data_IF_757672262427
#
_entry.id   IF_757672262427
#
_cell.length_a   1.000
_cell.length_b   1.000
_cell.length_c   1.000
_cell.angle_alpha   90.00
_cell.angle_beta   90.00
_cell.angle_gamma   90.00
#
_symmetry.space_group_name_H-M   'P 1'
#
loop_
_entity.id
_entity.type
_entity.pdbx_description
1 polymer ?
#
# COMPACT_ATOMS: atom_id res chain seq x y z
N UNK A 1 20.30 -22.07 58.77
CA UNK A 1 19.56 -21.21 57.83
C UNK A 1 20.48 -20.80 56.96
N UNK A 2 20.64 -21.54 55.64
CA UNK A 2 22.23 -21.71 54.41
C UNK A 2 21.90 -20.52 53.53
N UNK A 3 22.51 -19.45 53.16
CA UNK A 3 23.39 -18.94 52.33
C UNK A 3 22.75 -18.64 51.07
N UNK A 4 22.66 -18.06 50.04
CA UNK A 4 23.42 -17.70 48.92
C UNK A 4 23.28 -16.16 48.23
N UNK A 5 23.92 -15.31 48.53
CA UNK A 5 24.15 -14.24 47.42
C UNK A 5 24.89 -14.46 45.98
N UNK A 6 23.94 -13.71 44.99
CA UNK A 6 24.66 -13.27 43.71
C UNK A 6 24.19 -11.85 42.81
N UNK A 7 24.70 -10.66 43.03
CA UNK A 7 25.56 -10.52 42.03
C UNK A 7 25.39 -11.00 40.57
N UNK A 8 24.73 -9.76 40.37
CA UNK A 8 24.97 -9.77 38.49
C UNK A 8 25.54 -8.57 37.82
N UNK A 9 26.46 -9.30 37.50
CA UNK A 9 27.72 -8.10 36.88
C UNK A 9 26.71 -7.16 35.77
N UNK A 10 26.85 -6.19 35.86
CA UNK A 10 26.59 -4.91 34.93
C UNK A 10 28.05 -4.83 33.75
N UNK A 11 28.07 -5.70 32.56
CA UNK A 11 28.97 -5.60 30.96
C UNK A 11 28.72 -3.93 30.61
N UNK A 12 29.82 -3.20 31.03
CA UNK A 12 29.49 -1.44 30.11
C UNK A 12 30.60 -1.67 28.87
N UNK A 13 29.71 -1.88 27.74
CA UNK A 13 30.72 -2.25 26.59
C UNK A 13 30.90 -0.29 25.71
N UNK A 14 32.42 -0.21 26.59
CA UNK A 14 32.73 0.90 25.75
C UNK A 14 33.54 0.99 24.27
N UNK A 15 32.94 1.06 23.33
CA UNK A 15 33.16 1.03 21.76
C UNK A 15 34.16 2.17 21.77
N UNK A 16 35.33 1.87 21.12
CA UNK A 16 36.36 2.89 20.51
C UNK A 16 35.67 3.54 19.07
N UNK A 17 35.65 4.97 19.08
CA UNK A 17 36.02 5.58 17.83
C UNK A 17 37.62 5.51 17.43
N UNK A 18 37.91 5.34 16.04
CA UNK A 18 38.88 5.44 15.15
C UNK A 18 38.66 5.37 14.20
N UNK A 19 38.94 7.53 14.00
CA UNK A 19 38.81 7.46 12.94
C UNK A 19 40.09 7.94 11.99
N UNK A 20 40.05 7.98 10.62
CA UNK A 20 41.02 8.50 9.89
C UNK A 20 41.14 8.39 8.13
N UNK A 21 40.43 9.60 7.63
CA UNK A 21 40.75 9.86 6.13
C UNK A 21 41.32 9.21 5.15
N UNK A 22 40.53 9.44 4.00
CA UNK A 22 41.50 9.55 2.56
C UNK A 22 41.28 8.99 1.14
N UNK A 23 41.40 9.82 0.05
CA UNK A 23 40.51 9.78 -0.90
C UNK A 23 40.83 8.92 -2.02
N UNK A 24 39.82 8.82 -3.06
CA UNK A 24 39.90 9.20 -4.63
C UNK A 24 39.14 8.25 -5.35
N UNK A 25 37.72 8.87 -5.77
CA UNK A 25 38.07 9.72 -7.15
C UNK A 25 38.52 8.52 -8.53
N UNK A 26 37.67 8.08 -9.69
CA UNK A 26 37.92 7.17 -10.13
C UNK A 26 36.67 7.70 -11.87
N UNK A 27 37.38 8.91 -12.08
CA UNK A 27 36.71 8.99 -13.29
C UNK A 27 36.86 8.23 -14.23
N UNK A 28 35.61 7.64 -14.54
CA UNK A 28 35.10 6.81 -16.02
C UNK A 28 34.19 7.83 -17.16
N UNK A 29 35.25 8.45 -17.46
CA UNK A 29 34.70 8.93 -18.39
C UNK A 29 34.41 7.95 -20.09
N UNK A 30 33.71 7.37 -20.47
CA UNK A 30 33.14 6.60 -21.31
C UNK A 30 32.67 7.58 -22.35
N UNK A 31 33.23 7.39 -23.46
CA UNK A 31 32.81 8.49 -24.66
C UNK A 31 32.05 7.33 -25.63
N UNK A 32 30.78 7.76 -25.31
CA UNK A 32 29.78 7.16 -26.20
C UNK A 32 29.84 7.38 -27.53
N UNK A 33 30.01 7.63 -28.97
CA UNK A 33 30.01 7.87 -30.02
C UNK A 33 28.74 7.41 -30.52
N UNK A 34 28.00 8.64 -30.52
CA UNK A 34 26.38 8.45 -31.58
C UNK A 34 26.63 8.15 -33.18
N UNK A 35 25.74 7.77 -33.56
CA UNK A 35 26.09 7.87 -34.85
C UNK A 35 24.32 8.46 -35.17
N UNK A 36 23.75 9.71 -35.42
CA UNK A 36 22.90 10.08 -36.43
C UNK A 36 22.54 9.46 -37.90
N UNK A 37 20.98 9.57 -38.03
CA UNK A 37 20.30 9.74 -39.56
C UNK A 37 20.18 9.17 -40.23
N UNK A 38 19.52 9.18 -41.00
CA UNK A 38 19.00 8.41 -42.25
C UNK A 38 17.53 7.32 -42.46
N UNK A 39 16.66 7.83 -42.58
CA UNK A 39 15.81 8.38 -44.01
C UNK A 39 14.44 9.04 -43.69
N UNK A 40 14.51 10.13 -44.44
CA UNK A 40 12.98 11.31 -44.97
C UNK A 40 11.86 10.44 -45.56
N UNK A 41 10.61 11.22 -45.47
CA UNK A 41 9.50 11.00 -46.00
C UNK A 41 8.57 10.92 -47.37
N UNK A 42 7.31 10.22 -47.07
CA UNK A 42 6.46 9.98 -47.93
C UNK A 42 5.18 9.67 -47.61
N UNK A 43 4.06 10.40 -47.22
CA UNK A 43 2.55 10.91 -48.08
C UNK A 43 2.26 9.88 -49.16
N UNK A 44 0.43 9.79 -48.34
CA UNK A 44 -0.42 9.70 -48.94
C UNK A 44 -1.83 9.80 -48.62
N UNK A 45 -2.15 11.38 -48.65
CA UNK A 45 -3.58 11.80 -48.54
C UNK A 45 -4.06 10.85 -50.06
N UNK A 46 -5.48 10.74 -49.95
CA UNK A 46 -6.51 10.89 -51.11
C UNK A 46 -7.66 10.57 -50.21
N UNK A 47 -8.53 11.95 -50.84
CA UNK A 47 -9.60 12.03 -49.97
C UNK A 47 -10.66 11.88 -51.36
N UNK A 48 -11.90 11.69 -51.09
CA UNK A 48 -13.20 12.06 -52.02
C UNK A 48 -13.69 11.03 -52.42
N UNK A 49 -15.42 10.78 -52.65
CA UNK A 49 -16.06 10.36 -52.54
C UNK A 49 -17.20 9.83 -53.00
N UNK A 50 -18.19 8.83 -52.75
CA UNK A 50 -19.70 8.47 -53.62
C UNK A 50 -20.61 8.26 -53.14
N UNK A 51 -21.53 8.94 -52.81
CA UNK A 51 -23.57 8.62 -52.19
C UNK A 51 -24.35 7.77 -52.69
N UNK A 52 -25.03 7.64 -51.53
CA UNK A 52 -26.07 6.95 -51.21
C UNK A 52 -27.02 6.60 -52.12
N UNK A 53 -28.30 5.66 -52.54
CA UNK A 53 -29.81 5.68 -51.87
C UNK A 53 -30.27 4.93 -51.01
N UNK A 54 -30.73 5.55 -49.62
CA UNK A 54 -32.16 4.90 -49.24
C UNK A 54 -33.34 4.00 -50.01
N UNK A 55 -33.69 3.39 -49.01
CA UNK A 55 -35.26 2.64 -48.89
C UNK A 55 -35.01 1.42 -47.75
N UNK A 56 -35.63 0.94 -47.07
CA UNK A 56 -37.05 1.16 -46.55
C UNK A 56 -37.24 1.27 -44.99
N UNK A 57 -38.30 1.80 -44.45
CA UNK A 57 -38.79 1.73 -43.29
C UNK A 57 -40.12 0.43 -43.66
N UNK A 58 -39.80 -0.42 -42.24
CA UNK A 58 -41.61 -0.96 -41.50
C UNK A 58 -41.36 -1.40 -40.61
N UNK A 59 -42.07 -0.94 -39.30
CA UNK A 59 -42.21 -1.05 -38.50
C UNK A 59 -43.10 -2.69 -37.62
N UNK A 60 -42.31 -3.36 -36.58
CA UNK A 60 -43.84 -3.80 -35.81
C UNK A 60 -42.39 -5.13 -34.34
N UNK A 61 -42.49 -4.95 -33.69
CA UNK A 61 -43.60 -5.25 -32.59
C UNK A 61 -42.92 -6.27 -31.48
N UNK A 62 -42.88 -6.36 -30.59
CA UNK A 62 -42.58 -7.44 -29.76
C UNK A 62 -41.34 -7.56 -28.78
N UNK A 63 -41.86 -7.03 -27.14
CA UNK A 63 -40.25 -7.87 -26.29
C UNK A 63 -40.43 -6.92 -25.51
N UNK A 64 -41.96 -6.70 -24.62
CA UNK A 64 -41.88 -6.43 -23.12
C UNK A 64 -41.37 -8.05 -22.42
N UNK A 65 -39.89 -7.56 -21.56
CA UNK A 65 -39.80 -8.36 -20.60
C UNK A 65 -38.79 -7.32 -19.48
N UNK A 66 -39.66 -7.04 -18.87
CA UNK A 66 -39.05 -6.83 -17.18
C UNK A 66 -37.55 -6.94 -16.93
N UNK A 67 -36.91 -5.95 -16.96
CA UNK A 67 -35.35 -6.08 -16.50
C UNK A 67 -35.72 -5.75 -15.31
N UNK A 68 -35.85 -7.17 -14.53
CA UNK A 68 -35.13 -7.06 -12.96
C UNK A 68 -33.80 -6.32 -12.92
N UNK A 69 -33.63 -5.57 -12.35
CA UNK A 69 -32.51 -5.42 -11.99
C UNK A 69 -31.70 -5.64 -10.89
N UNK A 70 -30.74 -6.57 -11.34
CA UNK A 70 -29.71 -7.16 -10.63
C UNK A 70 -29.39 -6.39 -9.38
N UNK A 71 -30.01 -6.50 -8.20
CA UNK A 71 -29.40 -5.51 -7.75
C UNK A 71 -28.38 -6.13 -6.71
N UNK A 72 -27.05 -5.47 -7.35
CA UNK A 72 -25.76 -5.48 -6.07
C UNK A 72 -26.17 -5.62 -5.40
N UNK A 73 -25.91 -7.06 -4.28
CA UNK A 73 -25.82 -6.74 -3.11
C UNK A 73 -24.42 -5.83 -2.34
N UNK A 74 -25.41 -4.91 -1.46
CA UNK A 74 -24.78 -4.25 -0.96
C UNK A 74 -23.55 -4.12 -0.14
N UNK A 75 -22.06 -3.79 -0.14
CA UNK A 75 -21.13 -4.35 0.60
C UNK A 75 -21.23 -4.15 1.99
N UNK A 76 -21.63 -5.57 2.48
CA UNK A 76 -21.53 -5.69 4.09
C UNK A 76 -20.29 -5.52 4.81
N UNK A 77 -19.91 -4.37 5.19
CA UNK A 77 -18.77 -4.21 6.03
C UNK A 77 -18.64 -4.97 7.05
N UNK A 78 -17.75 -6.02 7.55
CA UNK A 78 -17.64 -7.13 8.73
C UNK A 78 -17.65 -6.01 9.79
N UNK A 79 -18.66 -6.56 10.93
CA UNK A 79 -18.07 -6.03 12.05
C UNK A 79 -17.32 -6.30 13.07
N UNK A 80 -16.26 -6.22 13.36
CA UNK A 80 -15.45 -5.92 14.39
C UNK A 80 -15.55 -5.86 16.17
N UNK A 81 -15.94 -6.60 16.81
CA UNK A 81 -15.94 -6.41 18.26
C UNK A 81 -14.25 -5.65 18.59
N UNK A 82 -14.48 -5.00 19.39
CA UNK A 82 -13.31 -4.13 20.04
C UNK A 82 -12.46 -4.81 21.00
N UNK A 83 -12.87 -6.10 21.81
CA UNK A 83 -12.42 -6.80 22.36
C UNK A 83 -11.58 -7.76 21.59
N UNK A 84 -11.78 -8.00 19.69
CA UNK A 84 -11.11 -9.42 19.25
C UNK A 84 -10.10 -8.13 18.71
N UNK A 85 -9.74 -7.07 18.37
CA UNK A 85 -9.26 -6.24 17.56
C UNK A 85 -7.36 -6.05 18.84
N UNK A 86 -6.27 -6.66 17.69
CA UNK A 86 -4.54 -6.41 17.55
C UNK A 86 -4.27 -5.17 17.92
N UNK A 87 -3.81 -4.32 19.12
CA UNK A 87 -3.95 -2.98 18.82
C UNK A 87 -2.19 -3.26 19.42
N UNK A 88 -1.32 -1.95 18.95
CA UNK A 88 -0.30 -1.48 19.91
C UNK A 88 -0.02 -1.82 21.52
N UNK A 89 -1.65 -1.15 22.16
CA UNK A 89 -1.77 -1.37 23.84
C UNK A 89 -1.91 -2.91 24.30
N UNK A 90 -2.54 -3.56 23.71
CA UNK A 90 -2.88 -4.91 24.23
C UNK A 90 -2.24 -6.21 23.16
N UNK A 91 -1.25 -5.89 22.44
CA UNK A 91 -0.41 -6.85 21.65
C UNK A 91 1.08 -6.71 21.78
N UNK A 92 1.92 -7.48 22.71
CA UNK A 92 3.39 -7.05 22.75
C UNK A 92 4.38 -7.69 21.73
N UNK A 93 3.60 -8.56 20.79
CA UNK A 93 3.81 -9.11 19.37
C UNK A 93 4.17 -7.67 18.66
N UNK A 94 2.40 -6.79 18.12
CA UNK A 94 2.22 -5.66 17.33
C UNK A 94 3.33 -4.54 18.12
N UNK A 95 3.92 -4.26 19.70
CA UNK A 95 4.11 -3.30 19.54
C UNK A 95 5.80 -3.52 19.08
N UNK A 96 6.22 -4.58 19.46
CA UNK A 96 7.64 -5.32 19.14
C UNK A 96 7.63 -5.43 17.68
N UNK A 97 6.81 -5.52 16.53
CA UNK A 97 6.86 -5.10 15.22
C UNK A 97 7.05 -3.69 14.77
N UNK A 98 5.89 -2.72 15.81
CA UNK A 98 6.02 -0.94 15.56
C UNK A 98 7.86 -0.93 15.68
N UNK A 99 7.95 -0.90 16.63
CA UNK A 99 9.69 -0.99 16.47
C UNK A 99 10.90 -1.70 16.11
N UNK A 100 10.13 -2.26 14.95
CA UNK A 100 11.54 -2.55 13.92
C UNK A 100 11.94 -1.73 13.04
N UNK A 101 13.50 -1.60 12.97
CA UNK A 101 13.99 -0.52 12.12
C UNK A 101 14.34 -1.49 10.55
N UNK A 102 14.18 -2.45 10.47
CA UNK A 102 14.25 -3.21 9.11
C UNK A 102 13.08 -3.63 8.88
N UNK A 103 12.52 -3.20 7.65
CA UNK A 103 11.20 -2.98 7.07
C UNK A 103 11.40 -4.66 6.28
N UNK A 104 12.00 -4.71 6.38
CA UNK A 104 12.65 -6.59 5.59
C UNK A 104 12.56 -7.59 6.36
N UNK A 105 12.40 -7.31 7.60
CA UNK A 105 12.87 -8.24 9.23
C UNK A 105 12.35 -9.74 8.91
N UNK A 106 12.89 -10.81 8.93
CA UNK A 106 12.30 -12.09 9.28
C UNK A 106 10.84 -12.16 10.06
N UNK A 107 11.00 -11.37 11.27
CA UNK A 107 10.04 -11.48 12.55
C UNK A 107 8.88 -11.09 12.05
N UNK A 108 8.79 -9.81 10.50
CA UNK A 108 7.50 -9.55 9.77
C UNK A 108 6.82 -10.57 9.35
N UNK A 109 7.54 -11.45 8.80
CA UNK A 109 6.52 -12.54 7.93
C UNK A 109 6.41 -13.60 8.94
N UNK A 110 7.08 -13.89 10.06
CA UNK A 110 6.98 -14.38 11.61
C UNK A 110 5.38 -13.88 12.26
N UNK A 111 5.65 -12.22 12.15
CA UNK A 111 4.08 -12.07 12.73
C UNK A 111 3.18 -12.13 11.62
N UNK A 112 3.58 -11.86 10.53
CA UNK A 112 2.47 -12.12 9.23
C UNK A 112 1.55 -13.45 9.38
N UNK A 113 2.40 -14.65 9.38
CA UNK A 113 1.96 -15.66 9.54
C UNK A 113 0.99 -16.35 11.12
N UNK A 114 1.83 -15.42 12.68
CA UNK A 114 1.39 -15.90 13.32
C UNK A 114 0.05 -14.86 13.47
N UNK A 115 -0.73 -14.58 12.98
CA UNK A 115 -1.28 -13.31 13.39
C UNK A 115 -2.24 -13.06 11.79
N UNK A 116 -2.32 -14.05 10.77
CA UNK A 116 -3.32 -14.77 9.49
C UNK A 116 -4.63 -14.33 9.96
N UNK A 117 -5.27 -13.65 9.71
CA UNK A 117 -6.83 -13.60 9.67
C UNK A 117 -7.29 -12.78 11.15
N UNK A 118 -6.17 -11.93 11.71
CA UNK A 118 -6.62 -11.36 12.73
C UNK A 118 -6.86 -9.98 12.24
N UNK A 119 -7.56 -9.27 13.20
CA UNK A 119 -8.00 -7.92 13.01
C UNK A 119 -7.09 -7.07 13.53
N UNK A 120 -6.22 -6.28 12.73
CA UNK A 120 -5.19 -5.35 13.92
C UNK A 120 -6.14 -4.00 13.60
N UNK A 121 -5.63 -3.11 14.61
CA UNK A 121 -6.00 -1.42 14.68
C UNK A 121 -4.81 -0.97 14.72
N UNK A 122 -4.23 0.10 13.81
CA UNK A 122 -3.37 0.89 14.62
C UNK A 122 -3.34 2.29 13.27
N UNK A 123 -3.08 3.46 14.16
CA UNK A 123 -2.18 4.83 13.60
C UNK A 123 -1.75 4.70 12.71
N UNK A 124 -1.64 5.08 11.60
CA UNK A 124 -0.78 5.27 10.00
C UNK A 124 -1.07 6.38 9.46
N UNK A 125 -0.15 6.46 8.50
CA UNK A 125 0.00 7.61 7.33
C UNK A 125 0.22 6.62 5.92
N UNK A 126 -0.65 7.80 4.93
CA UNK A 126 -0.47 6.99 3.59
C UNK A 126 0.57 7.95 2.88
N UNK A 127 1.53 6.59 2.79
CA UNK A 127 2.90 6.81 2.60
C UNK A 127 2.92 7.27 0.68
N UNK A 128 2.58 5.90 0.12
CA UNK A 128 2.53 5.93 -1.52
C UNK A 128 1.18 5.37 -2.14
N UNK A 129 0.98 5.79 -2.80
CA UNK A 129 -0.09 4.49 -3.77
C UNK A 129 1.24 3.97 -4.98
N UNK A 130 0.71 3.07 -5.39
CA UNK A 130 1.03 1.65 -6.53
C UNK A 130 -0.16 1.53 -7.46
N UNK A 131 -0.21 2.43 -8.68
CA UNK A 131 -1.38 2.38 -9.80
C UNK A 131 -0.52 1.85 -10.69
N UNK A 132 -0.67 -0.08 -10.70
CA UNK A 132 0.47 0.11 -11.89
C UNK A 132 -0.52 -0.01 -13.35
N UNK A 133 -1.52 0.41 -13.52
CA UNK A 133 -2.56 0.79 -14.42
C UNK A 133 -3.19 1.72 -14.68
N UNK A 134 -3.25 2.46 -15.85
CA UNK A 134 -3.39 3.61 -16.48
C UNK A 134 -5.16 3.60 -16.76
N UNK A 135 -5.53 2.46 -16.16
CA UNK A 135 -7.60 2.27 -16.80
C UNK A 135 -8.44 1.44 -15.22
N UNK A 136 -7.40 1.06 -14.18
CA UNK A 136 -7.93 0.72 -13.35
C UNK A 136 -8.38 1.50 -11.94
N UNK A 137 -9.38 1.24 -11.58
CA UNK A 137 -10.22 1.67 -10.18
C UNK A 137 -9.55 1.31 -9.43
N UNK A 138 -9.04 -0.02 -9.21
CA UNK A 138 -8.19 -0.09 -8.44
C UNK A 138 -6.24 0.10 -8.41
N UNK A 139 -6.27 0.71 -6.58
CA UNK A 139 -4.61 1.15 -6.16
C UNK A 139 -4.57 -0.11 -5.34
N UNK A 140 -2.95 0.04 -4.96
CA UNK A 140 -1.95 -0.56 -3.95
C UNK A 140 -2.08 0.82 -3.43
N UNK A 141 -2.55 0.70 -1.83
CA UNK A 141 -2.38 1.72 -0.86
C UNK A 141 -0.78 1.10 0.43
N UNK A 142 0.04 2.18 0.08
CA UNK A 142 0.58 1.90 1.18
C UNK A 142 1.02 2.90 2.27
N UNK A 143 0.73 2.25 3.86
CA UNK A 143 0.63 2.84 5.08
C UNK A 143 1.84 2.89 5.74
N UNK A 144 1.90 3.66 6.41
CA UNK A 144 3.24 3.60 7.24
C UNK A 144 2.87 3.94 8.75
N UNK A 145 3.53 3.25 10.22
CA UNK A 145 2.58 3.18 11.30
C UNK A 145 3.17 4.62 12.07
N UNK A 146 2.19 5.51 12.39
CA UNK A 146 2.39 6.52 13.18
C UNK A 146 1.97 7.80 12.23
N UNK A 147 1.78 9.13 12.68
CA UNK A 147 1.22 10.57 12.31
C UNK A 147 2.82 11.01 11.41
N UNK A 148 2.38 11.68 9.98
CA UNK A 148 2.96 12.51 9.14
C UNK A 148 3.83 13.24 10.14
N UNK A 149 4.99 13.57 9.05
CA UNK A 149 7.01 14.12 9.88
C UNK A 149 7.27 13.34 10.61
N UNK A 150 7.33 12.03 10.73
CA UNK A 150 8.63 11.01 11.11
C UNK A 150 9.02 10.55 9.60
N UNK A 151 10.48 10.93 9.80
CA UNK A 151 11.22 10.38 9.09
C UNK A 151 11.63 9.18 9.60
N UNK A 152 11.14 7.83 8.56
CA UNK A 152 11.65 6.30 8.44
C UNK A 152 11.05 6.07 9.73
N UNK A 153 9.65 5.79 9.73
CA UNK A 153 9.09 5.29 11.13
C UNK A 153 9.51 3.81 11.20
N UNK A 154 9.74 3.36 12.40
CA UNK A 154 10.05 1.62 12.48
C UNK A 154 8.48 0.85 12.11
N UNK A 155 8.87 -0.01 11.80
CA UNK A 155 8.24 -1.36 11.29
C UNK A 155 7.68 -1.77 10.05
N UNK A 156 6.70 -1.76 9.55
CA UNK A 156 6.85 -2.64 8.07
C UNK A 156 6.13 -1.61 7.68
N UNK A 157 6.32 -1.92 6.68
CA UNK A 157 5.20 -0.89 5.21
C UNK A 157 4.43 -1.89 5.19
N UNK A 158 3.20 -1.49 5.60
CA UNK A 158 1.86 -2.10 4.94
C UNK A 158 1.09 -1.58 3.73
N UNK A 159 0.37 -2.45 3.56
CA UNK A 159 0.01 -2.35 1.74
C UNK A 159 -1.53 -2.80 1.80
N UNK A 160 -2.50 -2.18 1.94
CA UNK A 160 -3.55 -2.77 0.96
C UNK A 160 -3.22 -3.00 -0.54
N UNK A 161 -3.71 -3.99 -1.14
CA UNK A 161 -3.40 -4.43 -2.25
C UNK A 161 -4.56 -4.55 -3.03
N UNK A 162 -4.58 -3.82 -4.60
CA UNK A 162 -5.29 -4.08 -5.45
C UNK A 162 -6.97 -3.67 -5.00
N UNK A 163 -6.86 -2.55 -4.40
CA UNK A 163 -8.26 -2.06 -3.62
C UNK A 163 -8.61 -0.94 -4.26
N UNK A 164 -9.97 -0.99 -4.58
CA UNK A 164 -10.82 0.22 -4.78
C UNK A 164 -10.77 1.46 -3.43
N UNK A 165 -11.35 2.87 -3.96
CA UNK A 165 -11.67 3.56 -2.49
C UNK A 165 -12.93 2.93 -1.54
N UNK A 166 -13.92 2.53 -2.96
CA UNK A 166 -14.97 1.55 -1.80
C UNK A 166 -14.86 0.83 -0.86
N UNK A 167 -13.24 -0.11 -1.25
CA UNK A 167 -13.48 -1.48 -0.12
C UNK A 167 -12.94 -1.19 1.07
N UNK A 168 -11.89 0.27 0.80
CA UNK A 168 -11.31 0.52 2.27
C UNK A 168 -11.94 0.92 3.34
N UNK A 169 -13.51 1.23 3.10
CA UNK A 169 -14.18 1.90 4.34
C UNK A 169 -13.81 3.10 4.46
N UNK A 170 -13.57 3.55 3.71
CA UNK A 170 -12.83 5.43 4.00
C UNK A 170 -13.96 6.07 4.60
N UNK A 171 -13.81 6.96 5.92
CA UNK A 171 -14.37 7.41 6.46
C UNK A 171 -14.18 8.48 7.52
N UNK A 172 -14.62 9.21 8.31
CA UNK A 172 -13.85 10.58 9.03
C UNK A 172 -14.74 11.98 9.12
N UNK A 173 -14.45 12.81 9.73
CA UNK A 173 -15.09 13.85 10.18
C UNK A 173 -14.55 14.99 8.49
N UNK A 174 -13.23 14.77 8.29
CA UNK A 174 -12.61 15.50 7.08
C UNK A 174 -12.01 15.06 5.50
N UNK A 175 -13.06 13.66 5.83
CA UNK A 175 -12.80 13.17 4.27
C UNK A 175 -12.23 14.25 3.13
N UNK A 176 -11.14 14.05 2.81
CA UNK A 176 -10.63 15.11 1.63
C UNK A 176 -11.12 14.20 0.40
N UNK A 177 -11.75 15.03 -0.73
CA UNK A 177 -12.28 14.77 -2.30
C UNK A 177 -11.65 13.24 -2.87
N UNK A 178 -10.41 13.19 -2.29
CA UNK A 178 -9.69 11.91 -2.91
C UNK A 178 -8.21 11.87 -1.55
N UNK A 179 -7.98 10.27 -1.39
CA UNK A 179 -6.84 10.47 -0.59
C UNK A 179 -6.14 10.77 -0.92
N UNK A 180 -4.94 11.18 0.01
CA UNK A 180 -3.66 12.18 -0.52
C UNK A 180 -2.30 11.04 0.60
N UNK A 181 -1.30 10.93 -0.37
CA UNK A 181 0.41 10.86 0.44
C UNK A 181 0.25 11.92 1.47
N UNK A 182 0.18 11.96 2.61
CA UNK A 182 -0.03 12.76 3.48
C UNK A 182 -0.95 12.38 4.36
N UNK A 183 -2.01 11.77 4.15
CA UNK A 183 -3.27 11.65 5.31
C UNK A 183 -3.02 10.85 6.20
N UNK A 184 -3.09 11.27 7.64
CA UNK A 184 -3.08 10.68 8.94
C UNK A 184 -4.63 10.07 8.62
N UNK A 185 -4.51 8.17 9.43
CA UNK A 185 -5.34 7.25 8.85
C UNK A 185 -5.16 6.62 10.50
N UNK A 186 -6.29 6.38 10.88
CA UNK A 186 -6.89 5.13 11.71
C UNK A 186 -7.72 3.76 11.14
N UNK A 187 -6.28 3.14 11.03
CA UNK A 187 -6.30 1.72 9.89
C UNK A 187 -7.03 0.31 10.82
N UNK A 188 -8.03 -0.02 10.57
CA UNK A 188 -8.74 -1.72 11.07
C UNK A 188 -8.49 -2.45 9.68
N UNK A 189 -7.85 -4.00 9.82
CA UNK A 189 -7.63 -4.24 8.73
C UNK A 189 -7.36 -5.95 9.60
N UNK A 190 -7.66 -6.50 8.42
CA UNK A 190 -6.84 -7.79 8.68
C UNK A 190 -5.94 -8.52 7.88
N UNK A 191 -4.77 -9.11 8.87
CA UNK A 191 -3.21 -9.61 8.82
C UNK A 191 -3.96 -10.68 7.29
N UNK A 192 -2.80 -10.18 6.47
CA UNK A 192 -3.03 -11.21 5.05
C UNK A 192 -1.96 -12.04 4.60
N UNK A 193 -0.59 -11.90 4.64
CA UNK A 193 1.04 -12.57 4.49
C UNK A 193 2.00 -11.57 4.50
N UNK A 194 2.95 -11.49 4.20
CA UNK A 194 4.26 -10.86 4.05
C UNK A 194 5.00 -11.45 2.94
N UNK A 195 5.06 -10.08 1.88
CA UNK A 195 5.83 -10.13 0.28
C UNK A 195 6.97 -9.86 0.72
N UNK A 196 8.06 -11.08 1.17
CA UNK A 196 9.37 -10.98 0.89
C UNK A 196 10.09 -10.02 -0.31
N UNK A 197 9.69 -10.13 -1.16
CA UNK A 197 10.25 -9.82 -2.29
C UNK A 197 10.00 -7.92 -1.97
N UNK A 198 8.89 -7.54 -1.72
CA UNK A 198 8.97 -6.31 -1.63
C UNK A 198 8.65 -5.51 -0.08
N UNK A 199 8.98 -6.47 0.88
CA UNK A 199 8.82 -6.46 1.92
C UNK A 199 7.59 -5.68 2.66
N UNK A 200 6.53 -6.18 2.32
CA UNK A 200 5.18 -5.24 2.68
C UNK A 200 4.49 -6.62 2.72
N UNK A 201 3.99 -5.61 4.84
CA UNK A 201 2.79 -6.70 5.42
C UNK A 201 1.58 -6.13 4.49
N UNK A 202 1.27 -7.38 3.90
CA UNK A 202 -0.13 -7.34 2.97
C UNK A 202 -0.99 -7.44 4.46
N UNK A 203 -2.56 -6.54 4.16
CA UNK A 203 -3.80 -6.04 4.99
C UNK A 203 -4.64 -6.13 3.68
N UNK A 204 -5.96 -6.91 4.35
CA UNK A 204 -7.05 -6.56 3.87
C UNK A 204 -8.12 -5.40 4.86
N UNK A 205 -8.12 -4.23 4.14
CA UNK A 205 -8.86 -3.46 5.02
C UNK A 205 -9.98 -3.27 5.08
N UNK A 206 -10.43 -3.05 6.50
CA UNK A 206 -12.35 -2.93 6.77
C UNK A 206 -12.54 -1.44 6.95
N UNK A 207 -11.49 -0.58 7.35
CA UNK A 207 -11.92 0.62 7.73
C UNK A 207 -10.60 2.02 7.50
N UNK A 208 -11.09 2.75 7.00
CA UNK A 208 -9.78 3.62 7.27
C UNK A 208 -10.35 5.22 7.52
N UNK A 209 -10.16 5.59 8.89
CA UNK A 209 -10.66 6.63 9.14
C UNK A 209 -9.82 7.74 9.07
N UNK A 210 -10.02 8.46 8.20
CA UNK A 210 -8.86 10.14 8.15
C UNK A 210 -8.94 11.05 9.40
N UNK A 211 -8.13 11.59 10.01
CA UNK A 211 -7.56 12.12 10.86
C UNK A 211 -7.49 13.40 10.32
N UNK A 212 -7.76 14.46 11.32
CA UNK A 212 -6.80 16.06 10.76
C UNK A 212 -5.42 16.34 10.98
#
# INVERSE_FOLDING_TARGET
MVRRAASVLALVTVLALAACAGPAQSDGDALMPSPTQSVDPESVETDEPSAEPSSAVDPASGGETDGAGEVEPEPSIPTINAADLVTVANSAAFATLMSVSDSCSPSIETFARDFRGEPLQFNGTIAAFDSSSVSSSHMSIQVRAGDQGVASPPGPVFQFRDVKVSDIGLSGSSIPGMLNVGDNVIVTAYVISFDTSKCFLLLDPVTTVIRP
#
